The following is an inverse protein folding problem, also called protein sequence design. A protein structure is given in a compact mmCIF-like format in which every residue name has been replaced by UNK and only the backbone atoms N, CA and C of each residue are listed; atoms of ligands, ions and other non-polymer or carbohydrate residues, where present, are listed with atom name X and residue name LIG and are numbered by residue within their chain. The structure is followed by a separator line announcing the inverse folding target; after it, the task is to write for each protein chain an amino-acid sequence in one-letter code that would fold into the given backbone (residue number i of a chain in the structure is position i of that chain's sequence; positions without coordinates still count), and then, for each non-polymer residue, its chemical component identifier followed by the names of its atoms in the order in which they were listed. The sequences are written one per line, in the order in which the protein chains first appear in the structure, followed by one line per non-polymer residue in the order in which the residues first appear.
data_IF_222851848079
#
_entry.id   IF_222851848079
#
_cell.length_a   1.000
_cell.length_b   1.000
_cell.length_c   1.000
_cell.angle_alpha   90.00
_cell.angle_beta   90.00
_cell.angle_gamma   90.00
#
_symmetry.space_group_name_H-M   'P 1'
#
loop_
_entity.id
_entity.type
_entity.pdbx_description
1 polymer ?
#
# COMPACT_ATOMS: atom_id res chain seq x y z
N UNK A 1 10.38 -12.41 -15.20
CA UNK A 1 11.13 -11.25 -15.02
C UNK A 1 10.69 -10.10 -15.47
N UNK A 2 11.04 -10.09 -17.15
CA UNK A 2 10.42 -8.62 -17.71
C UNK A 2 9.02 -8.07 -17.32
N UNK A 3 8.55 -9.27 -17.69
CA UNK A 3 6.44 -8.75 -17.37
C UNK A 3 6.57 -8.45 -16.03
N UNK A 4 7.16 -9.25 -15.36
CA UNK A 4 6.71 -8.58 -13.40
C UNK A 4 7.31 -6.98 -13.62
N UNK A 5 8.16 -6.56 -13.81
CA UNK A 5 8.91 -5.46 -13.62
C UNK A 5 8.21 -4.76 -14.18
N UNK A 6 7.58 -4.77 -15.70
CA UNK A 6 6.57 -3.99 -16.27
C UNK A 6 5.64 -3.84 -15.78
N UNK A 7 4.78 -4.42 -14.91
CA UNK A 7 3.68 -4.36 -14.29
C UNK A 7 3.50 -4.05 -12.89
N UNK A 8 4.82 -3.92 -12.31
CA UNK A 8 5.21 -3.30 -11.24
C UNK A 8 5.89 -2.07 -10.71
N UNK A 9 6.36 -1.49 -12.75
CA UNK A 9 7.10 -0.39 -12.19
C UNK A 9 6.25 0.74 -11.69
N UNK A 10 5.28 1.33 -12.11
CA UNK A 10 4.82 2.13 -10.93
C UNK A 10 4.90 2.33 -9.37
N UNK A 11 4.64 0.77 -9.26
CA UNK A 11 5.26 0.67 -7.32
C UNK A 11 6.55 0.61 -7.25
N UNK A 12 7.56 0.18 -8.23
CA UNK A 12 9.18 0.99 -7.90
C UNK A 12 9.29 1.89 -8.28
N UNK A 13 8.61 3.04 -8.73
CA UNK A 13 8.96 4.50 -8.97
C UNK A 13 8.59 5.10 -8.07
N UNK A 14 6.86 4.87 -7.32
CA UNK A 14 6.58 5.31 -6.17
C UNK A 14 7.68 4.94 -5.13
N UNK A 15 7.87 3.58 -4.70
CA UNK A 15 8.95 3.27 -3.55
C UNK A 15 10.31 3.76 -3.89
N UNK A 16 10.90 4.37 -5.38
CA UNK A 16 11.99 4.60 -5.18
C UNK A 16 12.14 6.36 -4.49
N UNK A 17 10.63 6.88 -4.67
CA UNK A 17 10.08 8.59 -5.00
C UNK A 17 10.19 8.53 -2.70
N UNK A 18 9.45 7.39 -1.99
CA UNK A 18 9.46 7.35 -0.86
C UNK A 18 11.15 7.13 -0.22
N UNK A 19 11.71 6.28 -0.65
CA UNK A 19 13.05 6.24 -0.44
C UNK A 19 13.88 7.97 -0.60
N UNK A 20 13.72 8.31 -1.55
CA UNK A 20 14.40 9.65 -1.41
C UNK A 20 13.58 10.74 -0.71
N UNK A 21 12.45 10.70 -0.02
CA UNK A 21 11.83 11.62 0.70
C UNK A 21 11.70 11.24 2.07
N UNK A 22 12.44 10.15 2.20
CA UNK A 22 12.98 9.12 4.00
C UNK A 22 13.81 10.51 4.28
N UNK A 23 15.07 10.87 4.02
CA UNK A 23 15.88 11.62 4.81
C UNK A 23 14.98 12.90 5.54
N UNK A 24 14.35 13.87 4.31
CA UNK A 24 13.57 14.22 4.21
C UNK A 24 12.31 14.47 5.79
N UNK A 25 11.94 13.00 6.22
CA UNK A 25 10.95 12.69 6.58
C UNK A 25 11.59 12.48 8.16
N UNK A 26 13.03 11.97 8.37
CA UNK A 26 13.86 12.20 9.49
C UNK A 26 13.91 13.43 9.93
N UNK A 27 14.11 14.64 9.06
CA UNK A 27 14.85 15.79 9.37
C UNK A 27 13.20 16.59 10.51
N UNK A 28 12.22 16.40 9.58
CA UNK A 28 10.93 16.89 9.87
C UNK A 28 10.11 16.50 11.02
N UNK A 29 10.41 15.05 11.32
CA UNK A 29 10.57 14.41 12.94
C UNK A 29 10.95 14.95 14.03
N UNK A 30 12.43 14.93 13.71
CA UNK A 30 13.18 15.72 14.64
C UNK A 30 13.02 16.66 14.96
N UNK A 31 12.79 17.87 13.93
CA UNK A 31 12.02 18.83 14.17
C UNK A 31 11.04 19.29 15.18
N UNK A 32 10.11 18.23 14.61
CA UNK A 32 8.96 18.27 15.29
C UNK A 32 9.29 18.11 16.91
N UNK A 33 9.55 16.89 17.53
CA UNK A 33 9.68 16.43 18.35
C UNK A 33 10.89 16.86 19.71
N UNK A 34 11.57 17.60 19.04
CA UNK A 34 13.02 18.47 19.83
C UNK A 34 13.93 17.47 20.45
N UNK A 35 13.62 16.37 19.95
CA UNK A 35 14.63 14.43 20.44
C UNK A 35 15.24 13.78 19.45
N UNK A 36 15.89 13.61 19.12
CA UNK A 36 16.34 12.00 18.11
C UNK A 36 15.40 11.09 18.38
N UNK A 37 14.51 10.70 17.94
CA UNK A 37 13.32 9.02 18.06
C UNK A 37 12.59 8.52 16.85
N UNK A 38 14.06 7.69 16.59
CA UNK A 38 13.79 6.91 15.17
C UNK A 38 12.80 5.92 15.62
N UNK A 39 11.43 5.65 15.42
CA UNK A 39 10.73 4.85 15.04
C UNK A 39 10.12 4.71 14.30
N UNK A 40 8.96 5.52 13.90
CA UNK A 40 7.79 5.40 12.25
C UNK A 40 8.23 5.61 11.15
N UNK A 41 9.33 6.55 11.23
CA UNK A 41 10.17 7.14 9.84
C UNK A 41 10.88 6.41 9.24
N UNK A 42 11.85 4.92 10.06
CA UNK A 42 12.29 3.68 9.33
C UNK A 42 11.33 2.91 8.58
N UNK A 43 10.05 3.17 8.54
CA UNK A 43 9.02 2.21 7.51
C UNK A 43 8.84 2.74 6.27
N UNK A 44 9.01 4.45 6.51
CA UNK A 44 8.46 5.01 5.54
C UNK A 44 8.75 4.89 3.98
N UNK A 45 9.26 4.29 3.40
CA UNK A 45 10.33 3.80 2.61
C UNK A 45 8.95 2.43 1.57
N UNK A 46 8.50 1.62 3.16
CA UNK A 46 8.05 0.62 3.50
C UNK A 46 6.13 0.96 2.69
N UNK A 47 6.09 2.05 2.96
CA UNK A 47 4.45 2.57 3.10
C UNK A 47 3.54 2.31 1.47
N UNK A 48 4.88 2.56 0.90
CA UNK A 48 4.10 1.88 -0.86
C UNK A 48 3.81 0.48 -1.04
N UNK A 49 4.36 -0.21 -0.14
CA UNK A 49 4.70 -1.59 -0.49
C UNK A 49 3.38 -2.40 0.20
N UNK A 50 3.51 -1.55 1.59
CA UNK A 50 1.98 -1.92 2.60
C UNK A 50 0.62 -1.55 2.04
N UNK A 51 0.57 -0.69 1.31
CA UNK A 51 -0.42 -0.18 0.78
C UNK A 51 -0.97 -0.85 -0.56
N UNK A 52 0.14 -1.24 -1.34
CA UNK A 52 -0.23 -2.35 -2.09
C UNK A 52 -0.60 -3.90 -2.11
N UNK A 53 -0.13 -3.57 -0.92
CA UNK A 53 -0.32 -5.27 -0.27
C UNK A 53 -2.11 -5.49 0.18
N UNK A 54 -2.39 -4.21 1.16
CA UNK A 54 -3.76 -3.63 1.52
C UNK A 54 -4.72 -3.98 0.24
N UNK A 55 -4.17 -3.08 -0.96
CA UNK A 55 -5.18 -2.68 -1.78
C UNK A 55 -5.25 -4.12 -2.93
N UNK A 56 -4.83 -5.34 -2.43
CA UNK A 56 -5.01 -6.61 -2.71
C UNK A 56 -6.02 -7.41 -2.49
N UNK A 57 -5.41 -7.45 -1.17
CA UNK A 57 -7.05 -7.52 0.05
C UNK A 57 -7.80 -7.55 0.00
N UNK A 58 -8.03 -5.69 -0.18
CA UNK A 58 -9.28 -5.32 0.07
C UNK A 58 -10.01 -5.58 -1.46
N UNK A 59 -9.31 -5.79 -2.33
CA UNK A 59 -10.07 -6.03 -3.93
C UNK A 59 -10.16 -7.76 -3.81
N UNK A 60 -9.66 -8.68 -3.20
CA UNK A 60 -10.35 -10.06 -3.20
C UNK A 60 -11.18 -10.15 -2.13
N UNK A 61 -11.27 -9.45 -1.39
CA UNK A 61 -12.57 -9.20 -0.17
C UNK A 61 -13.85 -8.51 -0.79
N UNK A 62 -13.54 -7.78 -1.75
CA UNK A 62 -15.04 -7.19 -2.58
C UNK A 62 -15.32 -7.57 -3.19
N UNK A 63 -14.41 -8.61 -4.39
CA UNK A 63 -14.96 -9.79 -5.14
C UNK A 63 -15.71 -10.99 -4.91
N UNK A 64 -15.10 -11.28 -4.13
CA UNK A 64 -15.75 -12.48 -2.81
C UNK A 64 -17.11 -11.86 -2.42
N UNK A 65 -17.64 -10.85 -1.90
CA UNK A 65 -18.50 -9.84 -1.45
C UNK A 65 -19.82 -9.87 -2.16
N UNK A 66 -19.32 -9.34 -3.79
CA UNK A 66 -19.68 -9.34 -5.12
C UNK A 66 -20.47 -10.50 -5.50
N UNK A 67 -19.45 -12.00 -5.52
CA UNK A 67 -19.96 -12.71 -5.59
C UNK A 67 -20.90 -13.35 -5.01
N UNK A 68 -20.98 -13.28 -3.45
CA UNK A 68 -22.28 -13.99 -2.77
C UNK A 68 -23.37 -12.97 -3.16
N UNK A 69 -23.45 -11.60 -3.28
CA UNK A 69 -24.48 -10.61 -3.88
C UNK A 69 -25.32 -11.44 -4.76
N UNK A 70 -24.33 -11.75 -5.79
CA UNK A 70 -24.99 -12.13 -7.27
C UNK A 70 -25.69 -13.52 -7.18
N UNK A 71 -25.02 -14.28 -5.81
CA UNK A 71 -25.61 -15.99 -6.10
C UNK A 71 -26.74 -15.51 -5.23
N UNK A 72 -27.36 -14.59 -4.10
CA UNK A 72 -28.17 -14.44 -3.32
C UNK A 72 -29.12 -13.59 -3.96
N UNK A 73 -29.08 -13.13 -4.95
CA UNK A 73 -30.48 -12.47 -5.71
C UNK A 73 -30.50 -13.61 -6.84
N UNK A 74 -29.91 -14.18 -7.77
CA UNK A 74 -30.59 -15.28 -8.72
C UNK A 74 -31.08 -16.40 -8.31
N UNK A 75 -30.53 -16.85 -6.22
CA UNK A 75 -31.83 -17.59 -5.76
C UNK A 75 -32.84 -16.98 -5.05
N UNK A 76 -32.99 -15.82 -5.14
CA UNK A 76 -34.28 -15.11 -4.54
C UNK A 76 -35.58 -15.02 -6.03
N UNK A 77 -35.02 -15.17 -7.09
CA UNK A 77 -35.46 -14.94 -8.07
C UNK A 77 -36.52 -15.97 -8.67
N UNK A 78 -35.88 -17.39 -8.48
CA UNK A 78 -36.36 -18.55 -8.44
C UNK A 78 -37.44 -19.30 -7.46
#
# INVERSE_FOLDING_TARGET
MKQFIKRHFILLVVTGIFLALTPQMFTYADAQRGYNAIGGEMFFPLIPFMLWLMWGMVKDTFKEFKQILTESEENEND
#
